data_IF_120432417955
#
_entry.id   IF_120432417955
#
_cell.length_a   1.000
_cell.length_b   1.000
_cell.length_c   1.000
_cell.angle_alpha   90.00
_cell.angle_beta   90.00
_cell.angle_gamma   90.00
#
_symmetry.space_group_name_H-M   'P 1'
#
loop_
_entity.id
_entity.type
_entity.pdbx_description
1 polymer ?
#
# COMPACT_ATOMS: atom_id res chain seq x y z
N UNK A 1 -32.50 -14.14 4.83
CA UNK A 1 -31.58 -13.86 3.69
C UNK A 1 -30.01 -13.38 4.03
N UNK A 2 -29.38 -14.31 4.00
CA UNK A 2 -28.13 -13.80 4.07
C UNK A 2 -27.59 -12.42 3.41
N UNK A 3 -27.45 -11.70 3.42
CA UNK A 3 -27.09 -10.48 2.85
C UNK A 3 -26.04 -10.58 2.38
N UNK A 4 -25.59 -10.70 1.30
CA UNK A 4 -24.28 -10.72 -0.17
C UNK A 4 -23.71 -9.97 0.45
N UNK A 5 -22.84 -9.45 1.05
CA UNK A 5 -21.65 -8.37 1.03
C UNK A 5 -21.55 -8.25 -0.59
N UNK A 6 -21.29 -7.14 -0.75
CA UNK A 6 -20.58 -7.20 -2.27
C UNK A 6 -19.20 -7.08 -2.42
N UNK A 7 -18.87 -7.63 -3.60
CA UNK A 7 -17.62 -7.93 -4.03
C UNK A 7 -17.15 -6.58 -3.83
N UNK A 8 -15.78 -6.38 -2.75
CA UNK A 8 -14.90 -5.61 -2.52
C UNK A 8 -14.07 -4.73 -3.73
N UNK A 9 -13.90 -5.45 -4.88
CA UNK A 9 -13.37 -4.89 -5.79
C UNK A 9 -14.14 -4.45 -7.21
N UNK A 10 -13.45 -3.75 -7.78
CA UNK A 10 -14.04 -3.13 -9.37
C UNK A 10 -12.81 -2.58 -9.81
N UNK A 11 -12.68 -2.81 -11.34
CA UNK A 11 -12.09 -2.37 -12.54
C UNK A 11 -11.69 -3.48 -13.25
N UNK A 12 -10.98 -3.31 -14.53
CA UNK A 12 -10.85 -4.78 -15.28
C UNK A 12 -10.74 -6.07 -14.68
N UNK A 13 -9.17 -5.76 -13.88
CA UNK A 13 -9.01 -7.44 -13.39
C UNK A 13 -9.78 -7.90 -11.88
N UNK A 14 -10.85 -7.22 -11.57
CA UNK A 14 -11.49 -7.37 -10.45
C UNK A 14 -12.08 -8.93 -9.98
N UNK A 15 -12.53 -9.22 -11.52
CA UNK A 15 -12.98 -10.98 -11.15
C UNK A 15 -12.20 -11.54 -11.25
N UNK A 16 -11.18 -11.84 -11.56
CA UNK A 16 -9.57 -12.49 -11.39
C UNK A 16 -9.73 -12.87 -9.99
N UNK A 17 -9.68 -11.90 -9.15
CA UNK A 17 -9.28 -12.09 -7.38
C UNK A 17 -11.31 -12.56 -6.43
N UNK A 18 -11.92 -13.21 -7.33
CA UNK A 18 -12.68 -13.62 -6.59
C UNK A 18 -12.51 -14.65 -6.32
N UNK A 19 -13.15 -15.86 -5.27
CA UNK A 19 -13.05 -16.77 -4.53
C UNK A 19 -12.95 -17.93 -5.09
N UNK A 20 -13.62 -18.10 -5.92
CA UNK A 20 -14.26 -19.39 -7.34
C UNK A 20 -13.14 -19.73 -7.59
N UNK A 21 -12.54 -18.56 -8.04
CA UNK A 21 -11.26 -18.44 -9.24
C UNK A 21 -9.74 -18.75 -8.69
N UNK A 22 -9.59 -17.99 -7.27
CA UNK A 22 -8.05 -18.61 -6.38
C UNK A 22 -7.65 -19.74 -6.43
N UNK A 23 -6.51 -20.14 -6.75
CA UNK A 23 -6.22 -21.34 -6.75
C UNK A 23 -4.42 -21.16 -6.24
N UNK A 24 -3.87 -20.22 -5.39
CA UNK A 24 -2.90 -19.67 -5.32
C UNK A 24 -1.56 -19.80 -6.30
N UNK A 25 -0.35 -19.13 -5.95
CA UNK A 25 0.71 -18.70 -6.53
C UNK A 25 0.45 -19.49 -8.33
N UNK A 26 0.39 -18.53 -9.29
CA UNK A 26 0.36 -18.68 -10.86
C UNK A 26 -0.71 -18.75 -11.22
N UNK A 27 -2.09 -18.65 -10.72
CA UNK A 27 -3.41 -18.89 -11.07
C UNK A 27 -3.96 -17.99 -12.16
N UNK A 28 -5.37 -17.60 -12.15
CA UNK A 28 -5.61 -16.66 -13.36
C UNK A 28 -5.24 -15.17 -12.78
N UNK A 29 -5.14 -14.64 -12.05
CA UNK A 29 -4.74 -13.29 -11.67
C UNK A 29 -3.79 -13.06 -12.17
N UNK A 30 -3.83 -11.57 -12.47
CA UNK A 30 -3.55 -10.88 -13.61
C UNK A 30 -1.75 -10.56 -13.09
N UNK A 31 -0.78 -10.76 -13.63
CA UNK A 31 0.55 -10.36 -13.31
C UNK A 31 1.14 -8.91 -13.92
N UNK A 32 1.91 -8.35 -13.28
CA UNK A 32 2.48 -7.10 -13.74
C UNK A 32 2.86 -6.90 -14.92
N UNK A 33 3.76 -7.91 -15.59
CA UNK A 33 4.07 -8.40 -17.37
C UNK A 33 2.53 -7.93 -17.93
N UNK A 34 2.16 -8.20 -17.47
CA UNK A 34 0.38 -8.44 -18.70
C UNK A 34 -0.49 -7.49 -18.41
N UNK A 35 -0.15 -6.56 -17.19
CA UNK A 35 -0.67 -5.38 -17.14
C UNK A 35 0.17 -4.18 -18.34
N UNK A 36 1.53 -4.35 -18.33
CA UNK A 36 1.94 -3.79 -18.89
C UNK A 36 1.70 -3.98 -20.93
N UNK A 37 1.40 -5.29 -20.96
CA UNK A 37 1.45 -5.45 -22.42
C UNK A 37 -0.41 -5.07 -22.85
N UNK A 38 -1.36 -5.40 -21.84
CA UNK A 38 -2.70 -5.09 -22.03
C UNK A 38 -2.97 -3.27 -21.66
N UNK A 39 -1.69 -2.64 -21.38
CA UNK A 39 -1.46 -0.93 -21.54
C UNK A 39 -1.20 -0.64 -22.93
N UNK A 40 -0.75 -1.61 -23.50
CA UNK A 40 0.33 -1.56 -24.66
C UNK A 40 1.87 -0.40 -24.37
N UNK A 41 2.43 -0.31 -23.28
CA UNK A 41 3.42 -0.08 -22.95
C UNK A 41 5.20 -0.96 -23.28
N UNK A 42 4.76 -1.77 -23.94
CA UNK A 42 5.98 -2.94 -24.25
C UNK A 42 7.01 -1.61 -24.95
N UNK A 43 7.99 -1.16 -24.69
CA UNK A 43 8.82 -0.55 -25.40
C UNK A 43 8.60 0.84 -25.32
N UNK A 44 7.54 1.17 -24.93
CA UNK A 44 6.79 2.60 -25.32
C UNK A 44 7.10 3.67 -23.93
N UNK A 45 7.98 3.40 -22.99
CA UNK A 45 8.03 4.35 -21.87
C UNK A 45 9.57 5.01 -21.47
N UNK A 46 10.39 4.74 -22.86
CA UNK A 46 11.78 5.37 -22.52
C UNK A 46 11.73 7.14 -22.12
N UNK A 47 10.89 7.90 -22.33
CA UNK A 47 10.42 9.17 -22.13
C UNK A 47 9.92 9.47 -20.48
N UNK A 48 9.90 8.36 -19.82
CA UNK A 48 9.20 7.92 -18.14
C UNK A 48 10.43 7.82 -17.10
N UNK A 49 10.36 8.68 -16.10
CA UNK A 49 11.17 8.04 -15.21
C UNK A 49 10.66 8.01 -13.80
N UNK A 50 11.33 6.44 -13.68
CA UNK A 50 9.94 5.86 -12.27
C UNK A 50 11.43 5.50 -11.60
N UNK A 51 11.37 6.46 -10.39
CA UNK A 51 12.06 6.14 -8.83
C UNK A 51 11.00 4.55 -7.85
N UNK A 52 11.79 3.65 -7.60
CA UNK A 52 11.20 2.70 -6.66
C UNK A 52 12.11 2.70 -5.61
N UNK A 53 11.82 2.43 -4.53
CA UNK A 53 12.78 2.07 -3.65
C UNK A 53 13.08 0.88 -3.06
N UNK A 54 13.16 0.29 -1.72
CA UNK A 54 12.98 -1.57 -1.08
C UNK A 54 13.71 -2.02 -2.22
N UNK A 55 14.05 -1.80 -3.32
CA UNK A 55 14.34 -2.95 -4.19
C UNK A 55 15.53 -3.78 -3.81
N UNK A 56 16.04 -3.61 -2.58
CA UNK A 56 17.01 -4.86 -1.97
C UNK A 56 16.52 -6.30 -2.04
N UNK A 57 15.59 -6.74 -1.92
CA UNK A 57 14.85 -8.05 -1.96
C UNK A 57 13.54 -7.80 -2.49
N UNK A 58 12.76 -8.79 -2.87
CA UNK A 58 11.32 -9.49 -3.41
C UNK A 58 10.86 -7.97 -4.22
N UNK A 59 10.21 -8.00 -3.68
CA UNK A 59 8.37 -6.87 -4.19
C UNK A 59 9.00 -5.51 -3.39
N UNK A 60 10.25 -4.76 -4.06
CA UNK A 60 10.75 -3.70 -3.54
C UNK A 60 10.29 -3.36 -1.79
N UNK A 61 10.90 -4.27 -1.48
CA UNK A 61 10.83 -4.38 -0.01
C UNK A 61 11.69 -4.81 1.11
N UNK A 62 12.12 -4.04 1.79
CA UNK A 62 12.62 -3.81 3.32
C UNK A 62 10.91 -3.37 4.14
N UNK A 63 9.94 -4.13 3.97
CA UNK A 63 8.82 -3.35 4.71
C UNK A 63 9.31 -4.12 6.07
N UNK A 64 9.70 -3.42 7.14
CA UNK A 64 9.69 -3.75 8.58
C UNK A 64 8.56 -3.95 8.91
N UNK A 65 8.30 -5.38 9.26
CA UNK A 65 7.36 -6.02 9.45
C UNK A 65 7.13 -6.82 10.97
N UNK A 66 5.92 -6.07 12.14
CA UNK A 66 6.09 -7.19 13.41
C UNK A 66 7.32 -7.87 13.56
N UNK A 67 8.73 -6.20 13.71
CA UNK A 67 9.68 -6.03 14.69
C UNK A 67 9.55 -6.15 15.89
N UNK A 68 10.79 -6.65 16.47
CA UNK A 68 10.69 -6.13 18.09
C UNK A 68 10.37 -5.02 18.17
N UNK A 69 10.41 -4.54 19.56
CA UNK A 69 10.26 -2.81 19.67
C UNK A 69 11.95 -2.40 19.58
N UNK A 70 11.84 -0.81 19.17
CA UNK A 70 13.09 -0.61 18.86
C UNK A 70 12.91 0.90 18.08
N UNK A 71 13.64 1.81 17.65
CA UNK A 71 13.61 3.19 17.52
C UNK A 71 14.60 2.97 16.41
N UNK A 72 14.20 4.32 15.67
CA UNK A 72 15.23 4.43 14.37
C UNK A 72 16.25 5.62 15.08
N UNK A 73 17.17 6.48 14.80
CA UNK A 73 17.94 6.87 14.90
C UNK A 73 17.50 8.21 15.58
N UNK A 74 16.52 8.53 14.99
CA UNK A 74 15.28 10.01 15.37
C UNK A 74 14.43 9.96 16.05
N UNK A 75 14.91 8.88 17.24
CA UNK A 75 13.88 8.66 18.05
C UNK A 75 12.60 7.84 17.89
N UNK A 76 11.94 7.75 16.41
CA UNK A 76 10.44 7.25 15.84
C UNK A 76 10.51 5.61 16.21
N UNK A 77 9.98 4.81 16.81
CA UNK A 77 9.26 3.48 16.36
C UNK A 77 9.72 3.02 14.95
N UNK A 78 10.83 1.83 15.29
CA UNK A 78 11.06 1.29 13.83
C UNK A 78 10.30 1.38 12.29
N UNK A 79 8.99 0.27 12.82
CA UNK A 79 8.38 0.37 11.48
C UNK A 79 7.39 1.71 10.73
N UNK A 80 6.78 2.65 12.11
CA UNK A 80 6.37 3.74 11.56
C UNK A 80 7.88 4.93 10.95
N UNK A 81 8.92 4.86 11.39
CA UNK A 81 9.72 5.80 10.83
C UNK A 81 10.33 5.32 9.58
N UNK A 82 10.47 3.77 9.30
CA UNK A 82 11.06 3.55 8.18
C UNK A 82 9.79 2.98 7.31
N UNK A 83 8.99 2.86 7.68
CA UNK A 83 7.54 2.60 6.25
C UNK A 83 6.77 3.75 6.11
N UNK A 84 6.92 4.82 6.77
CA UNK A 84 6.23 6.30 6.94
C UNK A 84 6.77 7.71 6.31
N UNK A 85 7.39 7.84 7.74
CA UNK A 85 8.05 9.08 8.20
C UNK A 85 9.71 9.53 7.14
N UNK A 86 10.18 8.01 6.61
CA UNK A 86 11.60 8.25 5.05
C UNK A 86 11.07 8.02 3.95
N UNK A 87 9.78 7.96 3.74
CA UNK A 87 8.73 7.99 2.39
C UNK A 87 7.99 9.19 2.06
N UNK A 88 7.69 9.77 3.45
CA UNK A 88 7.03 11.27 3.50
C UNK A 88 8.26 12.13 3.54
N UNK A 89 9.24 12.21 4.18
CA UNK A 89 10.86 12.90 3.71
C UNK A 89 11.18 12.81 2.14
N UNK A 90 10.84 11.55 1.55
CA UNK A 90 11.68 11.43 0.40
C UNK A 90 10.88 11.83 -0.36
N UNK A 91 9.19 12.14 -0.41
CA UNK A 91 7.97 12.38 -1.36
C UNK A 91 8.47 14.23 -1.44
N UNK A 92 8.52 14.55 -0.12
CA UNK A 92 8.25 16.32 0.17
C UNK A 92 9.82 16.66 -0.66
N UNK A 93 10.83 15.88 -0.33
CA UNK A 93 12.17 16.43 -1.34
C UNK A 93 11.58 16.27 -2.92
N UNK A 94 11.12 15.40 -3.90
CA UNK A 94 10.34 15.15 -4.93
C UNK A 94 9.41 15.78 -5.61
N UNK A 95 8.26 16.57 -4.79
CA UNK A 95 7.17 17.17 -4.90
C UNK A 95 7.39 17.97 -5.85
N UNK A 96 8.00 18.86 -5.54
CA UNK A 96 8.17 20.01 -7.06
C UNK A 96 8.60 19.45 -8.14
N UNK A 97 9.52 18.24 -8.53
CA UNK A 97 9.97 17.31 -10.02
C UNK A 97 9.09 16.81 -9.82
N UNK A 98 8.29 16.11 -9.23
CA UNK A 98 7.08 15.34 -9.75
C UNK A 98 5.71 16.17 -10.29
N UNK A 99 5.61 17.38 -9.77
CA UNK A 99 4.19 18.27 -10.21
C UNK A 99 5.16 18.87 -11.64
N UNK A 100 6.02 19.07 -11.25
CA UNK A 100 6.43 19.78 -12.95
C UNK A 100 6.65 18.70 -14.08
N UNK A 101 6.98 17.53 -13.80
CA UNK A 101 6.64 16.22 -14.76
C UNK A 101 5.58 15.52 -15.13
N UNK A 102 4.63 16.39 -14.77
CA UNK A 102 2.98 15.98 -14.64
C UNK A 102 2.31 16.77 -16.12
N UNK A 103 1.82 15.98 -16.82
CA UNK A 103 1.55 16.15 -18.23
C UNK A 103 -0.05 15.57 -18.55
N UNK A 104 -0.52 16.58 -19.03
CA UNK A 104 -1.89 16.41 -19.37
C UNK A 104 -2.37 15.13 -20.13
N UNK A 105 -1.27 14.52 -20.70
CA UNK A 105 -1.62 12.81 -21.10
C UNK A 105 -1.29 12.04 -20.37
N UNK A 106 -0.40 12.17 -19.31
CA UNK A 106 0.35 11.17 -18.26
C UNK A 106 0.55 12.13 -17.12
N UNK A 107 -0.81 12.16 -15.72
CA UNK A 107 -0.20 12.51 -14.32
C UNK A 107 0.96 12.11 -13.53
N UNK A 108 1.72 12.95 -12.93
CA UNK A 108 2.51 11.90 -12.44
C UNK A 108 1.87 11.32 -10.56
N UNK A 109 2.56 10.17 -10.29
CA UNK A 109 1.98 9.29 -9.63
C UNK A 109 2.95 9.32 -8.30
N UNK A 110 2.16 9.06 -7.05
CA UNK A 110 2.92 8.50 -5.85
C UNK A 110 2.23 7.27 -5.55
N UNK A 111 3.16 6.25 -5.43
CA UNK A 111 2.07 4.55 -5.01
C UNK A 111 2.78 4.51 -3.79
N UNK A 112 2.10 4.54 -2.59
CA UNK A 112 2.12 4.10 -1.25
C UNK A 112 1.99 2.30 -1.15
N UNK A 113 3.17 2.19 -0.88
CA UNK A 113 2.72 0.44 -0.84
C UNK A 113 2.52 -0.05 0.91
N UNK A 114 1.13 0.10 1.27
CA UNK A 114 0.63 -0.37 2.40
C UNK A 114 0.82 -1.45 2.25
N UNK A 115 -0.70 -2.35 3.16
CA UNK A 115 -0.55 -3.89 3.44
C UNK A 115 -1.83 -4.06 3.96
N UNK A 116 -2.80 -5.27 3.73
CA UNK A 116 -3.88 -5.84 4.47
C UNK A 116 -3.80 -5.55 6.19
N UNK A 117 -2.31 -5.55 6.55
CA UNK A 117 -1.77 -5.28 7.48
C UNK A 117 -2.61 -3.86 8.09
N UNK A 118 -2.95 -2.96 7.53
CA UNK A 118 -3.56 -1.85 8.13
C UNK A 118 -4.89 -2.03 8.97
N UNK A 119 -5.41 -3.05 8.51
CA UNK A 119 -6.47 -3.67 9.29
C UNK A 119 -6.24 -3.56 11.05
N UNK A 120 -5.19 -4.11 11.58
CA UNK A 120 -5.15 -4.69 12.40
C UNK A 120 -4.95 -3.42 13.62
N UNK A 121 -4.87 -1.94 12.99
CA UNK A 121 -4.77 -0.56 13.90
C UNK A 121 -4.95 0.74 12.96
N UNK A 122 -5.95 1.25 13.72
CA UNK A 122 -5.55 2.90 13.15
C UNK A 122 -4.22 3.45 13.43
N UNK A 123 -3.97 4.41 13.52
CA UNK A 123 -3.04 5.23 13.56
C UNK A 123 -3.23 5.63 14.65
N UNK A 124 -2.62 5.50 15.88
CA UNK A 124 -2.01 6.41 17.39
C UNK A 124 -1.69 8.02 17.48
N UNK A 125 -2.12 9.02 16.34
CA UNK A 125 -1.25 9.97 16.92
C UNK A 125 -1.07 10.64 18.10
N UNK A 126 -1.49 10.23 19.37
CA UNK A 126 -0.90 10.42 20.71
C UNK A 126 0.29 9.71 20.89
N UNK A 127 0.21 8.62 20.41
CA UNK A 127 1.55 7.78 20.61
C UNK A 127 1.90 6.66 19.52
N UNK A 128 2.47 7.49 18.31
CA UNK A 128 2.55 7.09 17.35
C UNK A 128 4.19 5.55 17.54
N UNK A 129 4.82 6.05 19.16
CA UNK A 129 6.00 5.32 19.60
C UNK A 129 5.17 4.00 20.11
N UNK A 130 4.62 3.43 20.41
CA UNK A 130 3.62 2.57 21.41
C UNK A 130 4.23 2.40 22.20
N UNK A 131 4.48 3.27 22.96
CA UNK A 131 5.52 4.08 24.70
C UNK A 131 4.65 3.20 25.70
N UNK A 132 4.97 2.16 26.36
CA UNK A 132 4.32 1.22 27.16
C UNK A 132 3.48 -0.21 27.03
N UNK A 133 3.33 -0.04 25.70
CA UNK A 133 2.66 -1.27 24.82
C UNK A 133 2.99 -1.65 24.12
N UNK A 134 4.13 -2.07 23.55
CA UNK A 134 4.66 -2.30 21.78
C UNK A 134 3.85 -3.82 21.64
N UNK A 135 3.23 -3.38 20.74
CA UNK A 135 2.77 -4.89 19.83
C UNK A 135 2.95 -4.51 18.42
N UNK A 136 4.15 -5.80 18.11
CA UNK A 136 4.68 -5.13 16.44
C UNK A 136 3.63 -5.34 15.94
N UNK A 137 2.49 -6.14 15.83
CA UNK A 137 1.56 -5.87 14.71
C UNK A 137 0.55 -4.77 14.42
N UNK A 138 0.34 -4.11 15.70
CA UNK A 138 -0.45 -3.22 15.91
C UNK A 138 0.32 -1.68 15.36
N UNK A 139 1.77 -1.94 15.61
CA UNK A 139 2.89 -0.72 15.07
C UNK A 139 3.00 -0.96 13.63
N UNK A 140 3.13 -2.11 13.10
CA UNK A 140 2.97 -2.32 11.49
C UNK A 140 1.49 -1.53 11.20
N UNK A 141 0.44 -2.36 11.71
CA UNK A 141 -0.70 -1.63 10.93
C UNK A 141 -1.35 -0.35 11.22
N UNK A 142 -0.62 0.22 12.24
CA UNK A 142 -0.43 1.94 12.09
C UNK A 142 0.13 2.19 11.53
N UNK A 143 1.74 1.57 11.21
CA UNK A 143 2.49 2.32 9.83
C UNK A 143 1.96 2.28 8.62
N UNK A 144 1.23 0.76 8.12
CA UNK A 144 0.21 1.26 7.10
C UNK A 144 -0.51 1.51 7.04
N UNK A 145 -1.73 2.28 7.80
CA UNK A 145 -2.73 3.02 7.73
C UNK A 145 -2.30 4.71 7.59
N UNK A 146 -1.21 4.94 8.32
CA UNK A 146 -0.48 5.79 7.98
C UNK A 146 0.16 6.35 6.39
N UNK A 147 0.52 5.14 5.76
CA UNK A 147 0.63 4.86 4.42
C UNK A 147 -0.34 5.42 3.67
N UNK A 148 -1.61 4.88 3.90
CA UNK A 148 -3.44 5.18 3.16
C UNK A 148 -3.62 6.71 3.16
N UNK A 149 -3.00 7.31 4.54
CA UNK A 149 -3.18 8.57 4.68
C UNK A 149 -2.14 9.74 3.92
N UNK A 150 -1.36 9.49 3.69
CA UNK A 150 0.06 10.18 3.33
C UNK A 150 -0.26 9.84 1.38
N UNK A 151 -1.18 8.93 1.05
CA UNK A 151 -1.88 8.99 -0.18
C UNK A 151 -2.63 9.84 -0.79
N UNK A 152 -3.99 9.70 0.35
CA UNK A 152 -5.00 10.70 0.33
C UNK A 152 -4.28 11.85 0.43
N UNK A 153 -4.05 12.67 1.36
CA UNK A 153 -3.09 13.68 1.44
C UNK A 153 -2.85 14.10 0.49
N UNK A 154 -1.96 13.65 -0.34
CA UNK A 154 -1.46 13.72 -1.59
C UNK A 154 -2.27 14.35 -2.37
N UNK A 155 -3.22 13.51 -2.65
CA UNK A 155 -4.49 13.36 -3.36
C UNK A 155 -5.11 15.02 -3.74
N UNK A 156 -5.33 15.09 -1.94
CA UNK A 156 -6.48 16.29 -1.71
C UNK A 156 -5.37 18.08 -2.02
N UNK A 157 -4.22 17.75 -1.46
CA UNK A 157 -3.17 18.51 -1.75
C UNK A 157 -2.90 19.36 -3.18
N UNK A 158 -2.37 18.11 -4.32
CA UNK A 158 -2.16 17.90 -5.38
C UNK A 158 -2.47 17.43 -6.58
N UNK A 159 -3.75 16.89 -6.43
CA UNK A 159 -4.61 15.90 -7.26
C UNK A 159 -4.73 17.03 -8.59
N UNK A 160 -5.68 18.17 -8.33
CA UNK A 160 -6.05 19.10 -9.08
C UNK A 160 -4.83 19.80 -9.98
N UNK A 161 -3.50 19.28 -9.28
CA UNK A 161 -2.12 19.82 -10.28
C UNK A 161 -1.64 18.97 -11.31
N UNK A 162 -2.25 17.84 -10.57
CA UNK A 162 -1.85 16.64 -11.71
C UNK A 162 -0.89 15.61 -11.49
N UNK A 163 -0.96 15.76 -9.56
CA UNK A 163 -0.12 14.90 -9.19
C UNK A 163 -0.94 13.74 -7.99
N UNK A 164 -1.12 12.67 -8.39
CA UNK A 164 -1.80 11.82 -7.46
C UNK A 164 -1.33 10.97 -6.60
N UNK A 165 -1.77 10.40 -5.47
CA UNK A 165 -1.57 9.86 -4.59
C UNK A 165 -2.43 8.24 -4.43
N UNK A 166 -1.51 6.91 -4.34
CA UNK A 166 -2.21 5.45 -4.43
C UNK A 166 -1.78 5.07 -3.08
N UNK A 167 -2.60 4.69 -2.60
CA UNK A 167 -2.10 3.06 -1.66
C UNK A 167 -2.52 1.77 -1.90
N UNK A 168 -1.77 0.80 -1.71
CA UNK A 168 -2.03 -0.48 -1.95
C UNK A 168 -1.93 -1.47 -0.83
N UNK A 169 -2.44 -2.82 -1.19
CA UNK A 169 -1.89 -3.99 -0.87
C UNK A 169 -1.50 -4.67 -1.96
N UNK A 170 -0.02 -5.19 -1.85
CA UNK A 170 0.75 -5.45 -3.20
C UNK A 170 0.24 -7.28 -3.26
N UNK A 171 -0.75 -7.77 -2.33
CA UNK A 171 -1.31 -9.30 -2.41
C UNK A 171 -0.20 -10.18 -1.16
N UNK A 172 -0.71 -11.46 -1.22
CA UNK A 172 0.02 -11.90 0.03
C UNK A 172 1.17 -13.28 -0.49
N UNK A 173 2.27 -13.18 -0.35
CA UNK A 173 3.07 -13.65 -0.95
C UNK A 173 4.69 -14.23 -0.20
N UNK A 174 4.69 -15.37 0.11
CA UNK A 174 6.11 -16.11 0.20
C UNK A 174 7.68 -15.41 0.16
N UNK A 175 8.28 -14.47 0.91
CA UNK A 175 9.49 -13.65 1.16
C UNK A 175 9.43 -14.62 2.26
N UNK A 176 11.36 -14.87 2.81
CA UNK A 176 11.92 -15.20 3.36
C UNK A 176 12.30 -13.87 4.74
N UNK A 177 12.56 -12.91 3.43
CA UNK A 177 12.87 -11.78 4.82
C UNK A 177 11.60 -10.92 4.92
N UNK A 178 10.51 -11.03 4.71
CA UNK A 178 9.03 -10.34 4.39
C UNK A 178 8.73 -11.04 6.19
N UNK A 179 9.10 -12.19 6.24
CA UNK A 179 7.81 -12.98 7.24
C UNK A 179 9.23 -13.47 8.01
N UNK A 180 10.56 -13.04 8.29
CA UNK A 180 12.04 -13.01 9.07
C UNK A 180 11.04 -13.25 10.62
N UNK A 181 10.28 -12.05 11.06
CA UNK A 181 9.56 -12.04 12.58
C UNK A 181 8.02 -12.47 12.74
N UNK A 182 7.35 -13.58 11.72
CA UNK A 182 6.35 -14.16 11.47
C UNK A 182 6.34 -15.50 11.38
N UNK A 183 7.57 -15.86 11.67
CA UNK A 183 7.62 -17.83 11.22
C UNK A 183 6.45 -18.59 11.48
N UNK A 184 5.95 -18.20 13.11
CA UNK A 184 5.08 -19.45 13.59
C UNK A 184 3.51 -18.48 12.76
N UNK A 185 3.15 -17.49 12.60
CA UNK A 185 2.02 -17.33 11.57
C UNK A 185 1.80 -17.92 10.18
N UNK A 186 3.24 -18.24 9.92
CA UNK A 186 3.48 -18.66 8.56
C UNK A 186 3.03 -19.97 8.22
N UNK A 187 3.46 -21.07 9.59
CA UNK A 187 3.22 -22.60 8.95
C UNK A 187 1.52 -22.68 9.90
N UNK A 188 1.01 -21.36 10.17
CA UNK A 188 -0.70 -21.72 10.53
C UNK A 188 -1.07 -21.14 8.86
N UNK A 189 -0.54 -20.80 8.32
CA UNK A 189 -1.09 -19.98 7.04
C UNK A 189 -0.88 -21.76 5.96
N UNK A 190 0.65 -21.93 6.31
CA UNK A 190 0.16 -23.29 5.12
C UNK A 190 -0.39 -24.70 5.51
N UNK A 191 -0.59 -24.49 6.69
CA UNK A 191 -2.11 -25.48 6.89
C UNK A 191 -3.57 -25.24 6.55
N UNK A 192 -3.59 -23.52 6.04
CA UNK A 192 -5.10 -23.18 5.76
C UNK A 192 -5.46 -23.14 4.13
N UNK A 193 -6.08 -24.16 3.67
CA UNK A 193 -6.48 -24.44 2.10
C UNK A 193 -6.80 -22.81 1.33
N UNK A 194 -7.80 -22.02 2.55
CA UNK A 194 -8.17 -21.26 1.72
C UNK A 194 -6.93 -19.83 1.95
N UNK A 195 -5.86 -19.63 3.13
CA UNK A 195 -5.07 -18.85 2.80
C UNK A 195 -4.25 -19.52 1.83
N UNK A 196 -3.85 -20.72 1.74
CA UNK A 196 -2.64 -21.09 0.25
C UNK A 196 -3.88 -20.30 -0.87
N UNK A 197 -4.71 -20.63 -1.22
CA UNK A 197 -5.70 -20.15 -2.32
C UNK A 197 -5.05 -18.76 -2.30
N UNK A 198 -5.26 -17.94 -1.52
CA UNK A 198 -5.23 -17.09 -1.68
C UNK A 198 -3.64 -16.15 -1.73
N UNK A 199 -2.79 -17.15 -1.41
CA UNK A 199 -1.68 -16.64 -1.69
C UNK A 199 -1.26 -15.79 -3.24
N UNK A 200 -0.05 -15.45 -3.62
CA UNK A 200 0.30 -15.28 -4.96
C UNK A 200 1.70 -15.12 -5.12
N UNK A 201 2.20 -15.49 -6.64
CA UNK A 201 3.03 -15.62 -6.96
C UNK A 201 3.92 -14.04 -7.14
N UNK A 202 5.25 -13.99 -7.10
CA UNK A 202 5.93 -12.73 -6.80
C UNK A 202 5.42 -11.67 -8.65
N UNK A 203 5.30 -12.35 -9.38
CA UNK A 203 4.75 -11.80 -10.80
C UNK A 203 3.27 -11.20 -10.47
N UNK A 204 2.60 -11.81 -10.10
CA UNK A 204 0.95 -11.58 -9.50
C UNK A 204 1.36 -10.22 -8.30
N UNK A 205 2.22 -10.24 -7.73
CA UNK A 205 1.99 -9.46 -6.50
C UNK A 205 2.74 -8.27 -7.12
N UNK A 206 3.51 -8.43 -7.76
CA UNK A 206 4.12 -6.81 -8.60
C UNK A 206 2.59 -6.55 -9.42
N UNK A 207 1.94 -7.18 -9.29
CA UNK A 207 1.05 -6.57 -10.17
C UNK A 207 -0.04 -5.36 -9.99
N UNK A 208 -0.40 -5.04 -8.55
CA UNK A 208 -0.93 -4.11 -7.87
C UNK A 208 -0.64 -3.03 -8.35
N UNK A 209 0.94 -2.80 -8.15
CA UNK A 209 2.18 -1.58 -7.98
C UNK A 209 2.39 -0.99 -9.32
N UNK A 210 2.30 -1.91 -10.08
CA UNK A 210 2.41 -1.71 -11.67
C UNK A 210 1.25 -0.94 -12.05
N UNK A 211 -0.30 -1.47 -11.73
CA UNK A 211 -1.21 -0.92 -12.16
C UNK A 211 -1.87 0.38 -11.82
N UNK A 212 -1.37 0.45 -10.03
CA UNK A 212 -1.42 1.80 -10.09
C UNK A 212 -0.75 2.71 -10.10
N UNK A 213 0.76 2.19 -11.20
CA UNK A 213 1.70 2.98 -11.57
C UNK A 213 1.41 3.25 -13.31
N UNK A 214 0.83 2.71 -14.06
CA UNK A 214 0.75 2.88 -15.44
C UNK A 214 -0.66 2.72 -16.15
N UNK A 215 -1.55 2.31 -15.11
CA UNK A 215 -2.82 1.70 -16.22
C UNK A 215 -3.83 3.12 -16.29
N UNK A 216 -4.06 3.64 -17.38
CA UNK A 216 -5.12 4.34 -17.86
C UNK A 216 -6.32 4.49 -17.13
N UNK A 217 -6.74 3.23 -16.81
CA UNK A 217 -8.11 3.63 -16.06
C UNK A 217 -7.95 3.94 -15.02
N UNK A 218 -6.99 4.61 -14.00
CA UNK A 218 -6.71 5.28 -13.19
C UNK A 218 -6.04 6.83 -13.36
N UNK A 219 -6.00 7.43 -14.52
CA UNK A 219 -5.80 8.64 -15.48
C UNK A 219 -7.07 9.86 -14.68
N UNK A 220 -6.06 10.90 -13.72
CA UNK A 220 -6.96 11.88 -13.10
C UNK A 220 -7.32 10.81 -11.76
N UNK A 221 -7.69 10.44 -11.05
CA UNK A 221 -8.29 9.54 -10.27
C UNK A 221 -7.32 8.93 -9.19
N UNK A 222 -7.05 9.98 -8.13
CA UNK A 222 -6.31 9.32 -6.86
C UNK A 222 -7.16 9.66 -5.63
N UNK A 223 -6.39 9.13 -4.67
CA UNK A 223 -7.19 9.05 -3.20
C UNK A 223 -7.28 7.56 -3.23
N UNK A 224 -6.86 6.66 -3.78
CA UNK A 224 -7.76 4.80 -3.96
C UNK A 224 -6.35 3.96 -3.28
N UNK A 225 -7.35 3.30 -2.47
CA UNK A 225 -6.86 1.79 -2.27
C UNK A 225 -7.06 0.80 -3.16
N UNK A 226 -5.61 0.37 -3.39
CA UNK A 226 -6.05 -1.09 -4.68
C UNK A 226 -5.76 -2.05 -3.97
N UNK A 227 -6.01 -3.38 -4.30
CA UNK A 227 -5.89 -4.51 -3.85
C UNK A 227 -6.13 -5.57 -4.90
N UNK A 228 -5.07 -6.57 -5.23
CA UNK A 228 -5.49 -7.52 -7.00
C UNK A 228 -5.62 -6.58 -7.99
N UNK A 229 -4.87 -5.19 -8.29
CA UNK A 229 -4.68 -4.97 -9.31
C UNK A 229 -6.47 -4.42 -9.82
N UNK A 230 -6.81 -3.54 -8.87
CA UNK A 230 -8.60 -3.43 -8.67
C UNK A 230 -8.32 -2.01 -7.71
N UNK A 231 -9.71 -1.46 -7.49
CA UNK A 231 -9.82 -0.39 -6.62
C UNK A 231 -10.10 -1.02 -5.75
N UNK A 232 -10.28 -1.18 -4.46
CA UNK A 232 -11.31 -1.64 -3.42
C UNK A 232 -12.08 -0.33 -3.28
N UNK A 233 -13.05 -1.23 -3.43
CA UNK A 233 -14.68 -0.03 -3.31
C UNK A 233 -15.34 0.10 -2.44
N UNK A 234 -15.04 -0.68 -1.53
CA UNK A 234 -15.80 -1.16 0.13
C UNK A 234 -14.79 -1.51 1.05
N UNK A 235 -15.51 -0.94 2.64
CA UNK A 235 -15.18 -1.83 3.73
C UNK A 235 -14.88 -3.00 3.74
N UNK A 236 -13.92 -3.52 4.14
CA UNK A 236 -13.56 -5.58 4.55
C UNK A 236 -15.01 -5.62 5.64
N UNK A 237 -15.87 -6.45 5.61
CA UNK A 237 -16.63 -6.81 6.25
C UNK A 237 -16.32 -7.17 7.64
N UNK A 238 -17.41 -7.04 8.52
CA UNK A 238 -16.81 -7.27 9.99
C UNK A 238 -16.48 -8.39 10.66
N UNK A 239 -15.99 -9.38 10.84
CA UNK A 239 -15.51 -10.43 11.37
C UNK A 239 -14.99 -11.60 10.35
N UNK A 240 -14.66 -11.61 9.69
CA UNK A 240 -13.73 -12.00 8.79
C UNK A 240 -12.57 -12.84 9.10
N UNK A 241 -11.94 -13.80 8.40
CA UNK A 241 -10.63 -14.58 8.20
C UNK A 241 -9.47 -13.85 8.23
N UNK A 242 -9.88 -12.70 7.67
CA UNK A 242 -8.55 -11.70 7.27
C UNK A 242 -8.22 -11.62 5.82
N UNK A 243 -8.95 -12.96 5.19
CA UNK A 243 -8.52 -12.55 4.02
C UNK A 243 -9.32 -12.25 3.14
N UNK A 244 -10.38 -11.25 3.39
CA UNK A 244 -11.28 -10.49 2.54
C UNK A 244 -10.44 -9.28 1.85
N UNK A 245 -11.15 -9.03 1.16
CA UNK A 245 -10.44 -7.74 0.12
C UNK A 245 -10.96 -6.29 0.37
N UNK A 246 -10.56 -5.27 0.22
CA UNK A 246 -11.18 -4.29 1.00
C UNK A 246 -10.16 -3.11 1.81
N UNK A 247 -10.74 -2.53 2.61
CA UNK A 247 -10.02 -1.35 3.46
C UNK A 247 -10.51 -1.41 5.26
N UNK A 248 -9.71 -1.37 6.05
CA UNK A 248 -10.63 -1.03 7.55
C UNK A 248 -11.64 0.41 7.26
N UNK A 249 -12.35 0.38 8.40
CA UNK A 249 -13.28 1.82 8.80
C UNK A 249 -12.49 3.08 8.52
N UNK A 250 -11.67 2.42 9.45
CA UNK A 250 -10.47 3.89 10.01
C UNK A 250 -9.77 4.68 8.70
N UNK A 251 -9.46 3.58 7.73
CA UNK A 251 -8.46 3.81 6.63
C UNK A 251 -8.91 5.06 5.57
N UNK A 252 -9.76 5.93 5.79
CA UNK A 252 -10.43 7.37 4.96
C UNK A 252 -10.77 8.55 6.24
N UNK A 253 -9.93 9.15 7.02
CA UNK A 253 -10.14 9.59 8.56
C UNK A 253 -9.64 11.48 7.83
N UNK A 254 -10.31 12.12 7.11
CA UNK A 254 -9.62 13.67 6.67
C UNK A 254 -9.35 14.18 7.82
N UNK A 255 -9.46 14.44 9.29
CA UNK A 255 -9.18 15.11 10.19
C UNK A 255 -8.00 14.47 10.59
N UNK A 256 -7.55 12.89 10.56
CA UNK A 256 -6.36 12.29 11.16
C UNK A 256 -5.57 12.66 9.79
N UNK A 257 -5.75 12.23 8.76
CA UNK A 257 -4.99 12.46 7.13
C UNK A 257 -4.25 14.29 7.20
N UNK A 258 -5.13 14.82 7.93
CA UNK A 258 -4.61 16.36 7.66
C UNK A 258 -3.80 16.59 8.80
N UNK A 259 -4.06 15.83 10.49
CA UNK A 259 -3.20 15.97 11.31
C UNK A 259 -1.82 15.14 11.29
N UNK A 260 -2.11 14.19 10.89
CA UNK A 260 -0.07 13.43 10.44
C UNK A 260 0.60 13.88 9.57
N UNK A 261 -0.22 14.94 8.47
CA UNK A 261 0.38 15.35 7.28
C UNK A 261 1.16 16.63 7.69
N UNK A 262 0.85 17.04 8.70
CA UNK A 262 1.33 18.32 9.57
C UNK A 262 1.95 18.06 10.43
N UNK A 263 2.18 16.65 10.86
CA UNK A 263 2.54 16.09 12.15
C UNK A 263 4.14 15.52 11.50
N UNK A 264 4.05 15.22 10.51
CA UNK A 264 5.00 14.18 9.72
C UNK A 264 6.12 15.51 9.50
N UNK A 265 5.05 16.97 8.55
CA UNK A 265 6.02 18.09 8.80
C UNK A 265 7.19 18.31 9.12
N UNK A 266 6.56 18.28 10.50
CA UNK A 266 7.49 18.87 11.54
C UNK A 266 8.33 17.94 12.07
N UNK A 267 7.73 16.71 11.96
CA UNK A 267 8.65 15.42 12.85
C UNK A 267 10.24 14.95 11.27
N UNK A 268 9.93 15.73 10.30
CA UNK A 268 11.12 15.21 9.44
C UNK A 268 11.72 16.58 9.03
N UNK A 269 11.32 17.70 9.99
CA UNK A 269 12.12 18.88 9.82
C UNK A 269 12.13 19.59 8.79
N UNK A 270 10.78 18.85 7.66
CA UNK A 270 10.65 20.22 6.53
C UNK A 270 10.12 21.64 6.82
N UNK A 271 9.45 21.81 7.39
CA UNK A 271 8.89 23.41 7.93
C UNK A 271 10.01 24.68 8.06
N UNK A 272 11.44 23.74 8.26
CA UNK A 272 12.59 24.55 8.39
C UNK A 272 13.41 24.61 6.94
N UNK A 273 13.03 24.03 6.17
CA UNK A 273 13.87 24.28 4.59
C UNK A 273 13.17 24.89 3.67
N UNK A 274 12.20 25.47 4.31
CA UNK A 274 11.79 26.93 3.67
C UNK A 274 11.69 28.33 3.67
#
# INVERSE_FOLDING_TARGET
MVSRVPFQLSGRYAERNRWEVLNGPGDSRVTGSQIIEDEGLVDQWSDKVVLITGVSSGIGVETVMKTPEGRTKDGFELQFGTNHLSHFLLFYLLKDTLLKSSTPKFHSRVVNVSSAGHRYSPIHLDNVNFEGNYNGWLAYGSSKTANIYMATQIERLYGAQGLHGYSLHPGAFMSPNLQKHSQEEMKAVMQNKRALAYLSSLEQSCATTIYASVSSELEGKGGLYLEGASVAAYPTPSGGDGLEYGYSSWAFDEAKEKELWELSKSWVGVDLML
#
